data_IF_152848005462
#
_entry.id   IF_152848005462
#
_cell.length_a   1.000
_cell.length_b   1.000
_cell.length_c   1.000
_cell.angle_alpha   90.00
_cell.angle_beta   90.00
_cell.angle_gamma   90.00
#
_symmetry.space_group_name_H-M   'P 1'
#
loop_
_entity.id
_entity.type
_entity.pdbx_description
1 polymer ?
#
# COMPACT_ATOMS: atom_id res chain seq x y z
N UNK A 1 2.87 19.09 33.96
CA UNK A 1 3.50 17.91 33.29
C UNK A 1 3.22 17.71 31.54
N UNK A 2 4.17 17.55 30.79
CA UNK A 2 3.76 17.57 29.19
C UNK A 2 3.28 16.04 29.29
N UNK A 3 1.90 15.45 27.99
CA UNK A 3 1.52 13.78 27.78
C UNK A 3 2.97 13.22 27.03
N UNK A 4 3.25 12.03 27.24
CA UNK A 4 3.82 11.89 26.41
C UNK A 4 3.80 11.34 24.98
N UNK A 5 4.74 11.95 24.46
CA UNK A 5 4.54 11.44 22.55
C UNK A 5 3.93 10.43 22.30
N UNK A 6 3.07 10.00 21.22
CA UNK A 6 2.65 8.20 21.17
C UNK A 6 3.45 7.45 20.26
N UNK A 7 3.82 6.61 20.74
CA UNK A 7 5.03 5.99 20.06
C UNK A 7 4.80 5.97 18.65
N UNK A 8 6.06 5.44 17.57
CA UNK A 8 5.78 5.93 16.37
C UNK A 8 6.03 4.15 16.04
N UNK A 9 5.16 4.21 14.69
CA UNK A 9 4.74 2.95 13.98
C UNK A 9 4.94 2.83 12.70
N UNK A 10 5.54 2.36 12.13
CA UNK A 10 6.15 3.02 10.72
C UNK A 10 5.57 1.82 10.15
N UNK A 11 5.32 2.01 8.57
CA UNK A 11 4.84 1.38 7.53
C UNK A 11 5.26 1.63 6.42
N UNK A 12 5.49 0.77 5.41
CA UNK A 12 5.61 0.66 3.96
C UNK A 12 4.55 0.44 2.93
N UNK A 13 4.03 0.84 2.41
CA UNK A 13 2.85 0.43 1.29
C UNK A 13 3.39 0.63 0.05
N UNK A 14 3.03 -0.34 -0.89
CA UNK A 14 3.43 -0.39 -2.62
C UNK A 14 2.11 -0.18 -3.46
N UNK A 15 2.35 0.83 -4.33
CA UNK A 15 1.53 1.29 -5.25
C UNK A 15 2.11 0.30 -6.23
N UNK A 16 0.88 -0.64 -6.34
CA UNK A 16 1.53 -1.95 -7.95
C UNK A 16 0.97 -2.01 -8.84
N UNK A 17 1.71 -1.02 -10.06
CA UNK A 17 1.30 -1.06 -11.28
C UNK A 17 1.88 -1.94 -12.40
N UNK A 18 0.74 -2.67 -12.71
CA UNK A 18 1.44 -3.33 -13.64
C UNK A 18 1.57 -2.75 -15.01
N UNK A 19 1.99 -3.10 -16.42
CA UNK A 19 2.31 -2.55 -17.89
C UNK A 19 0.93 -1.90 -18.35
N UNK A 20 0.13 -2.40 -17.88
CA UNK A 20 -1.51 -1.43 -18.37
C UNK A 20 -1.89 -0.29 -17.33
N UNK A 21 -1.02 -0.03 -16.40
CA UNK A 21 -1.49 1.08 -15.50
C UNK A 21 -2.58 0.56 -14.68
N UNK A 22 -2.65 -0.46 -14.42
CA UNK A 22 -3.65 -1.30 -13.36
C UNK A 22 -2.65 -1.45 -11.73
N UNK A 23 -3.47 -0.83 -11.00
CA UNK A 23 -2.99 -0.96 -9.77
C UNK A 23 -3.27 -2.36 -8.67
N UNK A 24 -2.75 -2.64 -8.06
CA UNK A 24 -3.04 -4.41 -7.57
C UNK A 24 -4.00 -3.48 -6.14
N UNK A 25 -4.72 -4.25 -5.53
CA UNK A 25 -5.28 -3.66 -3.80
C UNK A 25 -5.53 -5.51 -3.14
N UNK A 26 -5.44 -5.67 -2.52
CA UNK A 26 -6.09 -6.73 -1.12
C UNK A 26 -7.17 -6.52 -0.55
N UNK A 27 -8.53 -6.82 -0.91
CA UNK A 27 -9.25 -7.01 0.10
C UNK A 27 -9.44 -7.56 1.45
N UNK A 28 -10.01 -6.98 2.07
CA UNK A 28 -9.93 -7.18 3.90
C UNK A 28 -11.35 -7.21 4.25
N UNK A 29 -11.50 -8.20 5.09
CA UNK A 29 -12.93 -8.27 5.31
C UNK A 29 -13.71 -7.54 6.53
N UNK A 30 -12.27 -6.65 7.21
CA UNK A 30 -12.57 -5.75 8.43
C UNK A 30 -13.40 -4.84 8.27
N UNK A 31 -13.95 -4.03 9.59
CA UNK A 31 -15.14 -2.55 9.23
C UNK A 31 -15.93 -2.94 8.11
N UNK A 32 -16.57 -3.93 7.55
CA UNK A 32 -17.70 -3.84 6.70
C UNK A 32 -16.67 -4.20 5.32
N UNK A 33 -15.55 -4.38 5.71
CA UNK A 33 -15.10 -4.77 3.99
C UNK A 33 -14.24 -3.33 3.42
N UNK A 34 -13.36 -3.61 3.22
CA UNK A 34 -12.25 -2.63 2.05
C UNK A 34 -11.51 -3.11 1.20
N UNK A 35 -10.67 -2.49 0.44
CA UNK A 35 -9.66 -2.79 -0.49
C UNK A 35 -8.48 -1.59 -0.12
N UNK A 36 -7.10 -2.02 -0.45
CA UNK A 36 -5.96 -1.65 0.43
C UNK A 36 -4.67 -1.54 -0.36
N UNK A 37 -3.96 -1.03 -0.62
CA UNK A 37 -2.86 -1.01 -1.33
C UNK A 37 -1.60 -2.15 -0.17
N UNK A 38 -1.01 -3.18 -1.06
CA UNK A 38 -0.04 -4.08 -0.19
C UNK A 38 0.76 -3.19 0.70
N UNK A 39 1.55 -3.89 1.59
CA UNK A 39 2.40 -3.09 2.60
C UNK A 39 2.12 -4.35 4.13
N UNK A 40 2.99 -3.16 5.22
CA UNK A 40 2.94 -3.40 6.71
C UNK A 40 3.51 -2.71 6.77
N UNK A 41 3.84 -3.08 8.38
CA UNK A 41 4.74 -2.54 9.48
C UNK A 41 6.01 -2.99 9.26
N UNK A 42 6.96 -1.85 9.14
CA UNK A 42 8.28 -2.53 9.45
C UNK A 42 8.10 -3.43 10.58
N UNK A 43 9.84 -3.84 10.01
CA UNK A 43 10.09 -5.30 11.33
C UNK A 43 11.44 -4.21 12.14
N UNK A 44 11.98 -5.05 13.10
CA UNK A 44 12.85 -4.04 13.90
C UNK A 44 14.23 -4.47 12.93
N UNK A 45 14.92 -2.65 12.29
CA UNK A 45 16.35 -3.09 11.92
C UNK A 45 15.50 -2.81 10.42
N UNK A 46 14.62 -2.64 9.80
CA UNK A 46 14.58 -2.94 8.39
C UNK A 46 14.05 -1.16 8.01
N UNK A 47 14.59 -1.00 6.63
CA UNK A 47 13.86 -0.06 6.10
C UNK A 47 12.98 0.14 5.54
N UNK A 48 12.52 0.73 4.33
CA UNK A 48 11.14 0.87 3.76
C UNK A 48 11.27 0.32 2.56
N UNK A 49 12.46 0.04 2.38
CA UNK A 49 12.87 -0.47 0.91
C UNK A 49 12.46 -1.76 1.04
N UNK A 50 13.35 -2.44 2.39
CA UNK A 50 13.02 -3.62 2.23
C UNK A 50 11.88 -4.51 3.02
N UNK A 51 11.15 -3.37 3.50
CA UNK A 51 10.05 -4.24 3.90
C UNK A 51 8.98 -4.00 2.85
N UNK A 52 9.25 -3.09 1.96
CA UNK A 52 8.03 -2.95 1.21
C UNK A 52 7.95 -4.54 -0.08
N UNK A 53 9.71 -4.84 -0.06
CA UNK A 53 9.83 -6.18 -0.85
C UNK A 53 9.09 -7.63 -0.01
N UNK A 54 9.61 -7.23 1.10
CA UNK A 54 9.26 -8.62 1.98
C UNK A 54 7.53 -8.59 1.98
N UNK A 55 6.86 -7.54 2.01
CA UNK A 55 5.55 -7.47 2.01
C UNK A 55 4.84 -7.92 0.50
N UNK A 56 5.37 -7.60 -0.04
CA UNK A 56 5.11 -8.17 -1.47
C UNK A 56 5.55 -10.11 -1.89
N UNK A 57 6.73 -10.07 -1.40
CA UNK A 57 6.73 -11.57 -1.32
C UNK A 57 5.69 -12.09 -0.39
N UNK A 58 5.33 -12.17 0.51
CA UNK A 58 4.56 -12.42 1.79
C UNK A 58 3.16 -12.18 1.17
N UNK A 59 2.50 -11.42 0.94
CA UNK A 59 1.45 -10.78 0.28
C UNK A 59 0.85 -11.81 -0.60
N UNK A 60 1.77 -11.28 -2.09
CA UNK A 60 1.42 -11.52 -3.29
C UNK A 60 2.80 -12.24 -4.17
N UNK A 61 3.67 -13.19 -3.30
CA UNK A 61 4.30 -14.26 -3.62
C UNK A 61 5.27 -13.73 -4.69
N UNK A 62 5.67 -12.34 -5.00
CA UNK A 62 6.38 -12.07 -5.92
C UNK A 62 8.03 -12.08 -5.13
N UNK A 63 9.14 -12.32 -6.36
CA UNK A 63 10.31 -12.96 -5.96
C UNK A 63 10.59 -11.00 -6.21
N UNK A 64 11.60 -10.54 -5.49
CA UNK A 64 12.13 -8.99 -5.01
C UNK A 64 12.83 -8.94 -6.60
N UNK A 65 13.02 -9.78 -7.58
CA UNK A 65 13.85 -9.51 -8.88
C UNK A 65 12.85 -8.93 -9.62
N UNK A 66 11.48 -9.50 -9.89
CA UNK A 66 10.32 -9.38 -10.59
C UNK A 66 10.18 -8.30 -10.20
N UNK A 67 10.49 -7.05 -9.24
CA UNK A 67 9.76 -5.66 -8.89
C UNK A 67 10.88 -4.97 -8.97
N UNK A 68 10.70 -3.86 -9.46
CA UNK A 68 11.04 -2.72 -10.20
C UNK A 68 10.54 -1.71 -9.28
N UNK A 69 11.52 -1.35 -7.81
CA UNK A 69 11.07 -0.94 -7.03
C UNK A 69 11.43 0.84 -7.17
N UNK A 70 10.61 1.83 -7.25
CA UNK A 70 10.89 3.11 -7.59
C UNK A 70 10.42 4.16 -6.34
N UNK A 71 10.81 5.50 -6.85
CA UNK A 71 10.43 6.45 -5.40
C UNK A 71 9.11 6.63 -4.79
N UNK A 72 9.40 6.99 -3.86
CA UNK A 72 8.59 7.61 -2.44
C UNK A 72 7.37 8.59 -2.65
N UNK A 73 5.81 8.13 -3.32
CA UNK A 73 4.79 8.90 -3.84
C UNK A 73 4.56 9.87 -2.93
N UNK A 74 4.03 9.15 -2.03
CA UNK A 74 3.51 9.72 -0.72
C UNK A 74 3.54 9.41 0.93
N UNK A 75 3.53 9.97 1.76
CA UNK A 75 3.25 9.20 3.35
C UNK A 75 1.65 9.88 3.50
N UNK A 76 1.02 9.22 4.90
CA UNK A 76 0.23 9.19 5.55
C UNK A 76 0.44 9.12 6.95
N UNK A 77 0.17 10.38 8.06
CA UNK A 77 0.55 9.73 9.07
C UNK A 77 -1.12 9.71 10.14
N UNK A 78 -1.20 8.92 10.78
CA UNK A 78 -2.39 8.66 11.96
C UNK A 78 -2.00 8.31 12.99
N UNK A 79 -2.67 8.74 14.07
CA UNK A 79 -2.97 8.75 15.33
C UNK A 79 -4.24 7.63 15.73
N UNK A 80 -4.20 6.21 15.93
CA UNK A 80 -4.68 5.97 16.50
C UNK A 80 -4.52 4.70 17.48
N UNK A 81 -5.89 4.31 18.54
CA UNK A 81 -5.49 3.34 19.53
C UNK A 81 -5.13 2.11 19.13
N UNK A 82 -4.11 1.51 19.73
CA UNK A 82 -3.85 0.25 20.32
C UNK A 82 -3.42 -0.16 21.07
N UNK A 83 -4.35 -1.63 21.41
CA UNK A 83 -4.39 -1.67 23.23
C UNK A 83 -4.41 -0.71 24.05
N UNK A 84 -5.65 -0.32 23.80
CA UNK A 84 -5.49 1.24 25.01
C UNK A 84 -4.56 2.35 24.83
N UNK A 85 -3.92 2.07 23.93
CA UNK A 85 -2.79 3.01 23.78
C UNK A 85 -2.94 4.23 22.69
N UNK A 86 -2.92 5.58 22.43
CA UNK A 86 -2.31 6.02 21.17
C UNK A 86 -1.42 5.76 20.42
N UNK A 87 -0.99 5.54 18.83
CA UNK A 87 -0.34 5.31 18.76
C UNK A 87 0.03 6.27 17.59
N UNK A 88 0.97 6.62 16.58
CA UNK A 88 0.83 7.45 15.32
C UNK A 88 1.87 5.99 14.69
N UNK A 89 0.67 6.20 13.60
CA UNK A 89 1.34 5.57 12.40
C UNK A 89 1.47 6.17 11.60
N UNK A 90 2.50 6.35 10.63
CA UNK A 90 3.51 6.90 9.67
C UNK A 90 3.78 5.58 8.55
N UNK A 91 2.56 6.05 7.26
CA UNK A 91 2.90 4.85 5.69
C UNK A 91 3.32 5.98 4.72
N UNK A 92 4.31 5.06 4.54
CA UNK A 92 5.41 5.38 3.14
C UNK A 92 4.81 4.76 2.03
N UNK A 93 4.19 5.40 1.03
CA UNK A 93 3.75 4.69 -0.32
C UNK A 93 5.04 5.14 -1.26
N UNK A 94 5.31 3.77 -1.97
CA UNK A 94 6.65 3.75 -3.13
C UNK A 94 5.79 2.84 -4.45
N UNK A 95 6.25 3.57 -5.24
CA UNK A 95 5.98 2.98 -7.07
C UNK A 95 6.50 2.24 -6.61
N UNK A 96 5.91 0.96 -7.24
CA UNK A 96 6.07 -0.47 -7.59
C UNK A 96 5.70 -1.29 -9.01
N UNK A 97 6.74 -1.23 -9.84
CA UNK A 97 6.52 -1.76 -11.12
C UNK A 97 6.31 -3.12 -11.45
N UNK A 98 5.16 -4.02 -11.85
CA UNK A 98 5.80 -5.43 -11.89
C UNK A 98 4.96 -5.75 -12.95
N UNK A 99 5.20 -7.00 -13.61
CA UNK A 99 4.59 -7.37 -14.64
C UNK A 99 3.38 -8.36 -14.26
N UNK A 100 1.91 -8.61 -14.62
CA UNK A 100 1.05 -8.98 -14.27
C UNK A 100 0.98 -10.34 -14.10
N UNK A 101 2.28 -10.95 -15.29
CA UNK A 101 2.39 -12.56 -15.15
C UNK A 101 2.92 -12.95 -13.99
N UNK A 102 3.44 -12.14 -13.50
CA UNK A 102 4.67 -12.42 -12.24
C UNK A 102 3.58 -12.58 -10.96
N UNK A 103 2.30 -12.03 -11.02
CA UNK A 103 0.97 -12.08 -10.26
C UNK A 103 0.07 -13.25 -10.14
N UNK A 104 0.17 -14.27 -9.67
CA UNK A 104 -0.91 -15.14 -9.69
C UNK A 104 -1.98 -15.03 -8.48
N UNK A 105 -3.58 -14.51 -8.64
CA UNK A 105 -4.12 -14.49 -7.54
C UNK A 105 -4.36 -15.26 -6.67
N UNK A 106 -4.71 -16.56 -7.30
CA UNK A 106 -4.71 -17.85 -6.76
C UNK A 106 -3.94 -18.66 -6.47
N UNK A 107 -2.38 -17.84 -6.92
CA UNK A 107 -1.12 -18.69 -6.18
C UNK A 107 -0.27 -17.87 -4.70
N UNK A 108 -0.89 -16.53 -4.74
CA UNK A 108 -0.78 -15.14 -3.72
C UNK A 108 -1.07 -15.72 -2.48
N UNK A 109 0.25 -15.47 -1.35
CA UNK A 109 -0.34 -16.33 0.20
C UNK A 109 -1.15 -14.94 0.64
N UNK A 110 -2.18 -15.78 1.18
CA UNK A 110 -2.97 -14.91 1.39
C UNK A 110 -3.10 -14.79 3.14
N UNK A 111 -2.41 -13.74 3.97
CA UNK A 111 -2.98 -13.60 5.63
C UNK A 111 -4.28 -13.63 6.02
N UNK A 112 -4.51 -13.95 6.75
CA UNK A 112 -5.86 -14.35 7.34
C UNK A 112 -6.89 -13.55 7.26
N UNK A 113 -6.43 -12.00 6.91
CA UNK A 113 -7.92 -11.16 6.65
C UNK A 113 -7.91 -10.85 5.14
N UNK A 114 -7.12 -11.65 4.58
CA UNK A 114 -7.10 -11.02 2.84
C UNK A 114 -8.18 -11.80 2.35
N UNK A 115 -8.68 -11.53 1.79
CA UNK A 115 -10.35 -12.48 1.27
C UNK A 115 -10.03 -12.54 -0.54
N UNK A 116 -9.34 -11.37 -0.88
CA UNK A 116 -9.15 -11.17 -2.72
C UNK A 116 -7.96 -10.32 -2.94
N UNK A 117 -7.46 -10.99 -4.13
CA UNK A 117 -6.01 -10.08 -4.49
C UNK A 117 -7.05 -9.50 -6.38
N UNK A 118 -6.61 -8.38 -6.42
CA UNK A 118 -7.22 -7.69 -7.78
C UNK A 118 -6.64 -6.81 -8.20
N UNK A 119 -6.49 -6.84 -9.42
CA UNK A 119 -6.24 -5.54 -10.88
C UNK A 119 -7.32 -4.66 -10.35
N UNK A 120 -6.82 -3.56 -10.39
CA UNK A 120 -8.43 -2.75 -10.75
C UNK A 120 -7.51 -1.31 -11.93
N UNK A 121 -8.47 -1.25 -12.67
CA UNK A 121 -7.94 0.38 -13.77
C UNK A 121 -7.98 1.43 -12.74
N UNK A 122 -7.81 2.36 -13.44
CA UNK A 122 -8.17 3.59 -13.02
C UNK A 122 -9.79 3.74 -13.01
N UNK A 123 -9.95 3.54 -14.02
CA UNK A 123 -11.84 3.92 -14.60
C UNK A 123 -12.81 3.02 -13.30
N UNK A 124 -11.91 1.99 -13.36
CA UNK A 124 -12.50 0.79 -11.84
C UNK A 124 -12.58 1.91 -10.50
N UNK A 125 -11.52 2.31 -10.10
CA UNK A 125 -11.05 2.94 -9.11
C UNK A 125 -11.97 4.46 -8.81
N UNK A 126 -12.06 4.69 -9.81
CA UNK A 126 -13.18 6.31 -10.19
C UNK A 126 -14.71 6.09 -9.52
N UNK A 127 -15.03 4.54 -10.20
CA UNK A 127 -16.84 4.43 -10.60
C UNK A 127 -16.96 3.72 -9.01
N UNK A 128 -16.01 3.16 -8.47
CA UNK A 128 -16.46 1.89 -7.22
C UNK A 128 -17.12 2.85 -6.31
N UNK A 129 -17.86 1.64 -5.70
CA UNK A 129 -18.69 2.62 -3.97
C UNK A 129 -18.02 1.79 -2.87
N UNK A 130 -17.07 0.74 -3.43
CA UNK A 130 -16.92 0.28 -2.36
C UNK A 130 -15.55 1.19 -1.93
N UNK A 131 -14.91 0.84 -0.22
CA UNK A 131 -13.85 1.68 0.80
C UNK A 131 -12.70 0.99 -0.18
N UNK A 132 -12.21 2.26 -0.39
CA UNK A 132 -10.94 2.39 -0.98
C UNK A 132 -9.56 2.60 -0.13
N UNK A 133 -8.68 2.21 0.43
CA UNK A 133 -7.26 3.06 1.16
C UNK A 133 -5.88 2.87 0.29
N UNK A 134 -5.58 4.25 0.27
CA UNK A 134 -5.91 5.31 0.60
C UNK A 134 -6.81 6.24 0.26
N UNK A 135 -7.19 6.73 0.73
CA UNK A 135 -8.52 7.83 -0.04
C UNK A 135 -8.75 8.81 -1.17
N UNK A 136 -7.19 8.95 -1.79
CA UNK A 136 -7.08 9.48 -3.11
C UNK A 136 -6.03 8.77 -3.82
N UNK A 137 -6.36 7.46 -3.73
CA UNK A 137 -5.20 6.43 -4.50
C UNK A 137 -5.62 6.61 -6.11
N UNK A 138 -7.17 6.70 -6.28
CA UNK A 138 -7.03 7.69 -7.76
C UNK A 138 -6.44 8.15 -8.82
N UNK A 139 -6.47 9.77 -7.86
CA UNK A 139 -5.87 10.85 -8.15
C UNK A 139 -4.42 10.65 -8.22
N UNK A 140 -3.74 9.59 -7.47
CA UNK A 140 -2.31 9.62 -7.52
C UNK A 140 -1.96 8.60 -8.63
N UNK A 141 -2.75 7.76 -8.60
CA UNK A 141 -2.15 6.45 -10.18
C UNK A 141 -2.62 7.43 -11.22
N UNK A 142 -3.49 8.36 -11.09
CA UNK A 142 -3.84 9.19 -12.40
C UNK A 142 -2.48 9.92 -12.45
N UNK A 143 -2.01 10.83 -11.46
CA UNK A 143 -0.89 11.86 -12.03
C UNK A 143 0.80 10.98 -12.54
N UNK A 144 0.50 9.49 -11.86
CA UNK A 144 1.42 8.81 -12.57
C UNK A 144 1.53 8.29 -13.67
N UNK A 145 0.05 7.80 -14.18
CA UNK A 145 0.51 7.73 -15.16
C UNK A 145 0.35 8.86 -16.77
N UNK A 146 -0.17 10.07 -16.03
CA UNK A 146 -0.14 10.63 -17.04
C UNK A 146 1.76 11.48 -17.03
N UNK A 147 2.44 10.73 -16.05
CA UNK A 147 3.84 11.38 -16.32
C UNK A 147 4.00 12.63 -15.30
N UNK A 148 3.07 12.94 -14.79
CA UNK A 148 3.33 14.21 -13.39
C UNK A 148 3.59 13.27 -12.02
N UNK A 149 4.52 12.68 -11.97
CA UNK A 149 4.89 11.85 -10.55
C UNK A 149 5.15 13.09 -9.95
N UNK A 150 4.79 13.31 -8.46
CA UNK A 150 4.95 14.33 -7.76
C UNK A 150 6.60 14.40 -7.31
N UNK A 151 6.83 15.25 -7.61
CA UNK A 151 9.08 15.77 -7.16
C UNK A 151 9.17 15.51 -5.59
N UNK A 152 7.74 15.40 -4.61
CA UNK A 152 8.09 15.44 -3.32
C UNK A 152 6.51 14.38 -2.79
N UNK A 153 6.94 13.71 -1.96
CA UNK A 153 5.96 12.49 -1.65
C UNK A 153 4.69 13.57 -1.23
N UNK A 154 3.66 13.24 -1.36
CA UNK A 154 2.16 14.30 -1.28
C UNK A 154 1.99 13.59 0.13
N UNK A 155 1.35 14.22 1.22
CA UNK A 155 0.53 13.79 2.16
C UNK A 155 -0.86 13.45 2.11
N UNK A 156 -1.12 12.20 2.21
CA UNK A 156 -2.60 12.16 2.64
C UNK A 156 -2.86 12.23 3.86
N UNK A 157 -4.27 12.46 3.70
CA UNK A 157 -5.32 12.39 5.15
C UNK A 157 -5.40 10.91 5.87
#
# INVERSE_FOLDING_TARGET
VTPPTPPLREAARAIVLDADDRVMLLRYDEEGGFWATPGGSLEEGEDHATATLRELREELDLDEKAVELGPQLAERSKVHLVGGRDVRQVEKYFLTRVSAADVDPARASQPDNVREIRWWTLSELRATTETVYPARLADLVSAIVEGHSPERPVVLN
#
